data_IF_435419007694
#
_entry.id   IF_435419007694
#
_cell.length_a   1.000
_cell.length_b   1.000
_cell.length_c   1.000
_cell.angle_alpha   90.00
_cell.angle_beta   90.00
_cell.angle_gamma   90.00
#
_symmetry.space_group_name_H-M   'P 1'
#
loop_
_entity.id
_entity.type
_entity.pdbx_description
1 polymer ?
#
# COMPACT_ATOMS: atom_id res chain seq x y z
N UNK A 1 -4.45 27.46 1.44
CA UNK A 1 -3.53 26.45 1.06
C UNK A 1 -2.24 26.71 1.31
N UNK A 2 -1.29 25.67 1.64
CA UNK A 2 0.08 25.97 2.14
C UNK A 2 0.91 24.61 0.76
N UNK A 3 1.13 25.68 -0.04
CA UNK A 3 1.93 25.07 -1.16
C UNK A 3 3.09 24.58 -0.96
N UNK A 4 3.95 22.91 -0.35
CA UNK A 4 5.34 22.70 -0.63
C UNK A 4 6.53 23.11 -1.29
N UNK A 5 7.15 24.19 -1.12
CA UNK A 5 8.41 24.61 -1.80
C UNK A 5 9.36 23.29 -2.15
N UNK A 6 9.19 23.08 -3.26
CA UNK A 6 9.89 22.17 -3.72
C UNK A 6 11.79 22.89 -3.92
N UNK A 7 12.51 22.77 -3.62
CA UNK A 7 13.49 23.69 -4.12
C UNK A 7 14.54 22.12 -4.61
N UNK A 8 14.72 22.53 -5.82
CA UNK A 8 15.84 21.81 -6.62
C UNK A 8 17.23 21.96 -5.98
N UNK A 9 18.25 21.73 -5.90
CA UNK A 9 19.59 21.71 -5.88
C UNK A 9 20.34 21.15 -6.89
N UNK A 10 20.84 22.90 -7.87
CA UNK A 10 21.45 21.92 -9.17
C UNK A 10 23.22 22.19 -8.84
N UNK A 11 23.44 20.31 -9.20
CA UNK A 11 24.88 20.68 -8.58
C UNK A 11 25.84 20.92 -9.66
N UNK A 12 27.15 21.20 -10.03
CA UNK A 12 27.37 21.09 -10.76
C UNK A 12 28.30 19.55 -11.40
N UNK A 13 28.30 19.26 -13.15
CA UNK A 13 28.61 17.78 -12.93
C UNK A 13 30.31 17.46 -12.61
N UNK A 14 31.00 18.90 -13.00
CA UNK A 14 32.36 18.67 -12.70
C UNK A 14 32.61 18.39 -10.98
N UNK A 15 31.64 18.86 -9.75
CA UNK A 15 31.77 18.70 -8.43
C UNK A 15 31.55 16.99 -8.44
N UNK A 16 31.07 16.00 -9.38
CA UNK A 16 30.74 14.89 -8.75
C UNK A 16 31.93 14.05 -9.41
N UNK A 17 32.44 13.32 -7.96
CA UNK A 17 33.93 12.63 -8.81
C UNK A 17 33.39 11.34 -9.64
N UNK A 18 34.33 11.31 -10.31
CA UNK A 18 34.28 10.08 -11.57
C UNK A 18 34.05 9.09 -10.88
N UNK A 19 32.65 8.48 -11.36
CA UNK A 19 32.43 6.73 -10.87
C UNK A 19 31.73 6.73 -9.54
N UNK A 20 31.31 7.73 -9.07
CA UNK A 20 30.29 8.17 -8.06
C UNK A 20 28.98 7.20 -8.27
N UNK A 21 28.32 6.28 -7.49
CA UNK A 21 27.12 5.68 -7.61
C UNK A 21 25.74 6.88 -7.78
N UNK A 22 25.14 7.10 -8.52
CA UNK A 22 23.34 7.45 -8.46
C UNK A 22 22.56 6.34 -7.66
N UNK A 23 22.42 6.61 -6.47
CA UNK A 23 21.29 6.31 -6.00
C UNK A 23 20.01 6.60 -6.67
N UNK A 24 18.92 5.69 -6.30
CA UNK A 24 17.69 5.75 -6.90
C UNK A 24 16.95 6.86 -5.63
N UNK A 25 15.89 7.48 -5.78
CA UNK A 25 15.62 8.43 -4.94
C UNK A 25 14.22 7.66 -3.54
N UNK A 26 15.05 8.03 -2.34
CA UNK A 26 13.58 7.23 -1.32
C UNK A 26 12.42 6.98 -1.79
N UNK A 27 12.05 6.13 -1.83
CA UNK A 27 10.81 5.31 -2.19
C UNK A 27 9.51 6.36 -1.41
N UNK A 28 8.47 6.53 -2.24
CA UNK A 28 7.35 7.13 -1.37
C UNK A 28 6.54 6.45 -0.95
N UNK A 29 5.69 6.37 -0.07
CA UNK A 29 4.61 5.48 0.80
C UNK A 29 3.65 5.06 0.36
N UNK A 30 3.66 5.39 -1.43
CA UNK A 30 2.63 4.72 -2.09
C UNK A 30 3.52 3.76 -2.99
N UNK A 31 4.94 3.76 -3.16
CA UNK A 31 5.53 2.56 -3.89
C UNK A 31 5.52 1.90 -2.61
N UNK A 32 6.12 2.00 -1.14
CA UNK A 32 6.19 1.16 0.05
C UNK A 32 4.90 -0.07 0.41
N UNK A 33 4.02 0.96 -0.35
CA UNK A 33 2.89 0.22 -0.14
C UNK A 33 2.81 -0.68 -1.30
N UNK A 34 3.01 -0.70 -2.20
CA UNK A 34 3.18 -1.25 -3.69
C UNK A 34 4.00 -2.81 -3.62
N UNK A 35 5.23 -2.36 -2.64
CA UNK A 35 5.62 -3.96 -2.26
C UNK A 35 5.14 -4.61 -1.68
N UNK A 36 4.49 -4.14 -0.39
CA UNK A 36 3.98 -4.88 0.42
C UNK A 36 2.91 -5.92 -0.16
N UNK A 37 2.90 -7.30 0.49
CA UNK A 37 1.80 -8.22 -0.27
C UNK A 37 0.66 -8.34 1.04
N UNK A 38 -0.07 -7.76 0.07
CA UNK A 38 -1.44 -7.62 0.88
C UNK A 38 -1.99 -8.86 1.58
N UNK A 39 -2.32 -8.41 3.13
CA UNK A 39 -2.68 -10.07 4.07
C UNK A 39 -3.68 -10.80 3.40
N UNK A 40 -4.64 -9.84 3.04
CA UNK A 40 -5.41 -11.29 2.49
C UNK A 40 -5.06 -12.29 1.55
N UNK A 41 -4.14 -11.90 0.24
CA UNK A 41 -3.17 -12.92 0.02
C UNK A 41 -2.53 -13.91 0.78
N UNK A 42 -1.74 -13.30 1.71
CA UNK A 42 -0.91 -13.94 2.68
C UNK A 42 -1.82 -15.32 3.53
N UNK A 43 -3.38 -14.98 3.66
CA UNK A 43 -4.45 -15.46 4.44
C UNK A 43 -4.95 -16.49 3.52
N UNK A 44 -4.72 -16.42 1.85
CA UNK A 44 -5.57 -17.26 1.24
C UNK A 44 -4.62 -18.39 0.86
N UNK A 45 -3.41 -18.26 0.78
CA UNK A 45 -2.24 -18.98 0.79
C UNK A 45 -2.17 -19.66 1.81
N UNK A 46 -2.33 -19.37 2.98
CA UNK A 46 -2.20 -20.34 4.79
C UNK A 46 -3.54 -21.18 4.34
N UNK A 47 -4.76 -20.33 4.34
CA UNK A 47 -5.93 -21.85 4.06
C UNK A 47 -5.70 -22.92 3.00
N UNK A 48 -4.95 -22.30 1.91
CA UNK A 48 -4.76 -23.70 0.82
C UNK A 48 -3.76 -23.96 1.24
N UNK A 49 -2.46 -24.17 2.24
CA UNK A 49 -1.29 -24.74 2.48
C UNK A 49 -2.04 -25.58 3.79
N UNK A 50 -3.32 -25.16 4.71
CA UNK A 50 -3.77 -25.67 5.80
C UNK A 50 -5.01 -27.22 5.26
N UNK A 51 -5.62 -26.74 4.12
CA UNK A 51 -6.37 -27.57 3.88
C UNK A 51 -7.53 -28.15 4.94
N UNK A 52 -7.27 -29.51 5.12
CA UNK A 52 -8.53 -30.02 5.88
C UNK A 52 -7.99 -29.46 7.64
N UNK A 53 -6.83 -28.86 8.22
CA UNK A 53 -6.70 -28.20 9.49
C UNK A 53 -6.70 -27.07 9.10
N UNK A 54 -7.64 -26.04 8.36
CA UNK A 54 -8.08 -24.79 8.12
C UNK A 54 -9.37 -24.80 9.53
N UNK A 55 -9.23 -23.83 10.14
CA UNK A 55 -10.00 -23.24 11.13
C UNK A 55 -11.28 -22.85 10.19
N UNK A 56 -12.49 -23.73 10.84
CA UNK A 56 -13.93 -23.76 10.19
C UNK A 56 -14.63 -22.35 10.16
N UNK A 57 -14.28 -21.77 11.36
CA UNK A 57 -14.33 -20.58 11.84
C UNK A 57 -14.11 -18.96 11.27
N UNK A 58 -12.61 -19.68 10.71
CA UNK A 58 -12.37 -18.35 9.59
C UNK A 58 -12.89 -18.66 7.93
N UNK A 59 -13.57 -17.45 7.79
CA UNK A 59 -13.82 -17.38 6.06
C UNK A 59 -13.20 -15.87 5.51
N UNK A 60 -11.80 -16.41 4.90
CA UNK A 60 -11.60 -15.25 4.13
C UNK A 60 -12.08 -14.81 2.97
N UNK A 61 -13.16 -13.15 3.03
CA UNK A 61 -13.87 -12.59 2.32
C UNK A 61 -12.49 -12.13 1.23
N UNK A 62 -13.74 -11.48 -0.13
CA UNK A 62 -12.99 -11.08 -1.01
C UNK A 62 -12.45 -9.35 -0.46
N UNK A 63 -11.77 -8.56 -1.48
CA UNK A 63 -11.79 -7.26 -0.86
C UNK A 63 -12.61 -6.46 -1.79
N UNK A 64 -13.22 -5.76 -0.46
CA UNK A 64 -14.41 -4.69 -1.21
C UNK A 64 -13.79 -3.81 -1.44
N UNK A 65 -14.35 -3.19 -3.09
CA UNK A 65 -14.10 -2.32 -3.83
C UNK A 65 -14.11 -0.75 -3.70
N UNK A 66 -14.12 0.12 -3.89
CA UNK A 66 -14.49 1.29 -3.69
C UNK A 66 -15.85 1.28 -4.16
N UNK A 67 -16.37 0.80 -5.09
CA UNK A 67 -17.90 0.84 -5.65
C UNK A 67 -18.43 0.45 -5.34
N UNK A 68 -18.41 -0.95 -4.43
CA UNK A 68 -19.16 -1.01 -3.67
C UNK A 68 -19.63 -0.02 -2.43
N UNK A 69 -18.46 0.29 -1.59
CA UNK A 69 -18.24 0.60 -0.54
C UNK A 69 -19.43 1.92 -0.83
N UNK A 70 -19.19 2.72 -2.13
CA UNK A 70 -20.16 4.26 -2.69
C UNK A 70 -21.14 3.73 -2.94
N UNK A 71 -21.86 2.78 -2.89
CA UNK A 71 -23.25 2.55 -2.66
C UNK A 71 -24.08 2.74 -1.12
N UNK A 72 -22.90 2.58 -0.06
CA UNK A 72 -23.63 2.78 1.25
C UNK A 72 -23.98 4.63 1.79
N UNK A 73 -24.97 4.36 2.71
CA UNK A 73 -24.71 6.18 3.15
C UNK A 73 -23.33 6.98 3.37
N UNK A 74 -23.96 7.77 2.85
CA UNK A 74 -22.28 9.23 3.28
C UNK A 74 -21.66 8.58 4.48
N UNK A 75 -22.76 8.85 5.37
CA UNK A 75 -22.18 8.90 6.96
C UNK A 75 -21.23 7.65 7.52
N UNK A 76 -21.55 6.63 6.22
CA UNK A 76 -20.93 5.61 7.42
C UNK A 76 -19.67 5.19 5.90
N UNK A 77 -19.50 5.79 5.38
CA UNK A 77 -18.23 5.34 4.34
C UNK A 77 -17.03 5.81 4.97
N UNK A 78 -16.65 6.57 5.35
CA UNK A 78 -15.46 6.56 6.11
C UNK A 78 -15.09 5.44 7.15
N UNK A 79 -16.25 5.26 7.99
CA UNK A 79 -15.98 4.23 8.57
C UNK A 79 -15.49 3.11 8.13
N UNK A 80 -16.21 2.60 7.13
CA UNK A 80 -16.48 1.74 6.26
C UNK A 80 -14.60 1.44 5.39
N UNK A 81 -14.55 2.50 4.68
CA UNK A 81 -13.12 2.57 4.11
C UNK A 81 -12.27 2.35 5.18
N UNK A 82 -12.35 3.20 6.79
CA UNK A 82 -11.08 2.22 7.74
C UNK A 82 -10.93 1.28 8.45
N UNK A 83 -12.25 0.63 8.64
CA UNK A 83 -12.76 -0.57 8.47
C UNK A 83 -11.88 -1.96 7.68
N UNK A 84 -11.68 -1.49 6.21
CA UNK A 84 -11.93 -2.41 5.15
C UNK A 84 -10.31 -2.00 4.57
N UNK A 85 -9.35 -1.00 5.50
CA UNK A 85 -8.13 -0.82 5.20
C UNK A 85 -7.20 -1.65 5.68
N UNK A 86 -6.53 -2.58 5.17
CA UNK A 86 -5.44 -3.09 5.64
C UNK A 86 -4.47 -2.02 6.31
N UNK A 87 -4.26 -2.59 7.34
CA UNK A 87 -3.04 -1.90 8.69
C UNK A 87 -1.36 -2.57 8.34
#
# INVERSE_FOLDING_TARGET
MSTIVHTLRVVPKISIKPGSKVLPPPLTNQNERAFKEPLLRIMARRQQEAGDIWPPNLRIEPHVTKTAIGKAPKEIRVQLKRLLKER
#
